data_IF_809510155063
#
_entry.id   IF_809510155063
#
_cell.length_a   1.000
_cell.length_b   1.000
_cell.length_c   1.000
_cell.angle_alpha   90.00
_cell.angle_beta   90.00
_cell.angle_gamma   90.00
#
_symmetry.space_group_name_H-M   'P 1'
#
loop_
_entity.id
_entity.type
_entity.pdbx_description
1 polymer ?
#
# COMPACT_ATOMS: atom_id res chain seq x y z
N UNK A 1 -8.77 -8.59 -13.74
CA UNK A 1 -9.51 -8.91 -12.42
C UNK A 1 -8.33 -7.77 -11.38
N UNK A 2 -8.68 -6.85 -10.73
CA UNK A 2 -7.47 -6.02 -10.16
C UNK A 2 -7.38 -7.30 -8.52
N UNK A 3 -6.29 -6.50 -7.59
CA UNK A 3 -5.69 -7.53 -6.74
C UNK A 3 -6.41 -8.78 -6.79
N UNK A 4 -5.70 -9.81 -7.25
CA UNK A 4 -6.07 -10.72 -7.55
C UNK A 4 -4.77 -11.15 -8.41
N UNK A 5 -4.29 -12.53 -8.87
CA UNK A 5 -3.03 -13.49 -9.51
C UNK A 5 -3.35 -13.20 -10.88
N UNK A 6 -4.69 -12.68 -11.25
CA UNK A 6 -4.41 -12.01 -13.00
C UNK A 6 -3.79 -10.67 -13.26
N UNK A 7 -3.03 -9.89 -12.04
CA UNK A 7 -2.33 -9.38 -12.42
C UNK A 7 -0.79 -9.75 -12.88
N UNK A 8 -0.60 -10.75 -12.45
CA UNK A 8 0.69 -11.71 -12.35
C UNK A 8 1.43 -11.21 -14.19
N UNK A 9 0.52 -11.00 -15.33
CA UNK A 9 1.32 -10.63 -16.74
C UNK A 9 1.48 -9.07 -16.27
N UNK A 10 1.08 -8.60 -16.11
CA UNK A 10 1.70 -7.15 -15.69
C UNK A 10 2.80 -6.45 -14.61
N UNK A 11 3.42 -7.69 -13.93
CA UNK A 11 3.82 -6.98 -12.67
C UNK A 11 5.38 -6.40 -13.41
N UNK A 12 5.74 -7.34 -14.72
CA UNK A 12 6.87 -6.86 -15.24
C UNK A 12 7.04 -5.29 -15.80
N UNK A 13 6.29 -5.35 -16.64
CA UNK A 13 5.90 -4.30 -17.15
C UNK A 13 5.62 -2.76 -16.05
N UNK A 14 4.59 -2.99 -15.09
CA UNK A 14 4.78 -2.32 -13.98
C UNK A 14 5.83 -2.12 -13.07
N UNK A 15 6.94 -3.16 -13.03
CA UNK A 15 7.98 -3.26 -11.94
C UNK A 15 9.13 -2.24 -12.75
N UNK A 16 9.03 -2.34 -14.19
CA UNK A 16 9.74 -1.12 -15.18
C UNK A 16 9.50 0.23 -15.11
N UNK A 17 8.69 0.69 -14.82
CA UNK A 17 7.56 2.42 -14.43
C UNK A 17 8.15 2.10 -12.93
N UNK A 18 8.04 1.46 -11.95
CA UNK A 18 8.39 1.77 -10.54
C UNK A 18 9.54 1.66 -10.61
N UNK A 19 10.49 1.00 -10.83
CA UNK A 19 12.10 1.24 -10.67
C UNK A 19 12.51 2.48 -10.82
N UNK A 20 11.86 3.24 -12.08
CA UNK A 20 12.32 4.46 -12.43
C UNK A 20 12.19 5.62 -11.59
N UNK A 21 10.92 5.77 -10.60
CA UNK A 21 10.70 6.40 -9.55
C UNK A 21 11.35 7.16 -8.51
N UNK A 22 11.45 7.68 -7.86
CA UNK A 22 12.28 8.32 -6.31
C UNK A 22 11.06 8.18 -5.65
N UNK A 23 10.99 6.65 -4.82
CA UNK A 23 10.18 6.72 -3.76
C UNK A 23 10.55 7.33 -2.54
N UNK A 24 9.84 7.84 -1.48
CA UNK A 24 10.40 8.42 -0.53
C UNK A 24 9.45 7.80 0.94
N UNK A 25 9.89 7.48 2.00
CA UNK A 25 8.95 7.58 3.15
C UNK A 25 7.67 8.60 3.20
N UNK A 26 6.67 8.54 3.17
CA UNK A 26 5.43 9.64 3.94
C UNK A 26 6.00 10.15 4.67
N UNK A 27 5.74 11.59 4.89
CA UNK A 27 5.71 13.01 5.33
C UNK A 27 4.61 12.92 6.75
N UNK A 28 3.79 11.96 6.71
CA UNK A 28 2.91 11.80 7.54
C UNK A 28 2.75 10.34 8.11
N UNK A 29 1.70 9.67 9.45
CA UNK A 29 1.83 8.45 9.83
C UNK A 29 0.42 8.28 8.86
N UNK A 30 1.32 6.55 8.46
CA UNK A 30 0.53 5.95 6.96
C UNK A 30 -0.17 4.54 7.19
N UNK A 31 -0.85 3.77 7.28
CA UNK A 31 -1.20 2.47 7.34
C UNK A 31 -0.88 2.34 6.25
N UNK A 32 -0.64 0.99 5.91
CA UNK A 32 -0.69 0.06 4.91
C UNK A 32 -1.88 -0.54 4.74
N UNK A 33 -2.90 -0.59 3.13
CA UNK A 33 -3.61 -1.27 3.28
C UNK A 33 -3.34 -2.99 2.79
N UNK A 34 -2.34 -3.60 2.35
CA UNK A 34 -1.89 -4.20 2.01
C UNK A 34 -1.44 -4.95 3.26
N UNK A 35 -0.96 -5.06 4.63
CA UNK A 35 -0.64 -5.15 5.53
C UNK A 35 -1.59 -5.15 6.96
N UNK A 36 -2.97 -4.12 6.66
CA UNK A 36 -3.19 -3.31 7.81
C UNK A 36 -2.42 -2.81 8.90
N UNK A 37 -1.70 -2.74 8.91
CA UNK A 37 0.10 -1.74 9.61
C UNK A 37 0.35 -0.14 9.48
N UNK A 38 0.48 -0.12 10.41
CA UNK A 38 1.66 1.66 9.74
C UNK A 38 3.18 1.55 9.37
N UNK A 39 3.06 2.31 8.51
CA UNK A 39 4.46 1.97 7.14
C UNK A 39 5.43 2.70 7.84
N UNK A 40 6.46 1.74 8.32
CA UNK A 40 8.22 2.13 8.75
C UNK A 40 9.56 2.30 7.92
N UNK A 41 8.70 2.32 6.05
CA UNK A 41 9.74 2.17 5.15
C UNK A 41 9.38 1.41 4.11
N UNK A 42 8.63 0.39 4.14
CA UNK A 42 8.21 -0.39 3.18
C UNK A 42 7.53 0.40 2.28
N UNK A 43 6.92 1.81 1.91
CA UNK A 43 6.87 2.73 1.10
C UNK A 43 7.34 3.23 0.13
N UNK A 44 8.94 3.35 0.47
CA UNK A 44 9.96 3.93 -0.12
C UNK A 44 10.58 2.24 -0.93
N UNK A 45 10.69 1.10 -0.62
CA UNK A 45 11.27 -0.30 -1.80
C UNK A 45 10.03 0.08 -2.82
N UNK A 46 10.38 -0.26 -4.36
CA UNK A 46 9.70 -0.68 -5.57
C UNK A 46 8.84 -2.04 -5.55
N UNK A 47 9.36 -2.86 -4.39
CA UNK A 47 9.07 -4.02 -4.85
C UNK A 47 7.57 -4.25 -3.93
N UNK A 48 7.62 -3.25 -2.78
CA UNK A 48 5.70 -3.38 -2.27
C UNK A 48 5.03 -3.00 -3.28
N UNK A 49 4.93 -1.82 -3.71
CA UNK A 49 4.28 -1.52 -4.73
C UNK A 49 4.16 -2.75 -6.06
N UNK A 50 5.24 -3.07 -6.84
CA UNK A 50 4.85 -4.30 -7.40
C UNK A 50 3.96 -4.82 -6.63
N UNK A 51 4.13 -5.64 -5.37
CA UNK A 51 3.30 -6.46 -4.84
C UNK A 51 1.83 -6.35 -4.72
N UNK A 52 1.73 -5.31 -4.14
CA UNK A 52 0.67 -4.07 -3.75
C UNK A 52 -0.46 -4.54 -4.84
N UNK A 53 -0.07 -4.16 -6.50
CA UNK A 53 -1.23 -4.39 -7.16
C UNK A 53 -2.20 -5.78 -7.12
N UNK A 54 -1.39 -6.93 -6.99
CA UNK A 54 -1.93 -8.51 -7.04
C UNK A 54 -2.25 -8.76 -5.55
N UNK A 55 -2.63 -7.52 -4.34
CA UNK A 55 -2.56 -8.37 -2.88
C UNK A 55 -4.08 -7.82 -2.64
N UNK A 56 -4.94 -8.26 -1.83
CA UNK A 56 -6.26 -8.04 -1.63
C UNK A 56 -5.53 -6.38 -0.56
N UNK A 57 -7.02 -5.90 -0.49
CA UNK A 57 -7.12 -4.39 0.05
C UNK A 57 -7.60 -4.95 1.38
N UNK A 58 -6.48 -4.87 2.95
CA UNK A 58 -7.32 -5.36 3.85
C UNK A 58 -7.81 -3.97 4.22
N UNK A 59 -8.84 -3.36 3.88
CA UNK A 59 -9.99 -1.92 3.93
C UNK A 59 -9.82 -1.86 5.75
N UNK A 60 -10.85 -3.06 6.02
CA UNK A 60 -11.06 -2.80 7.35
C UNK A 60 -9.93 -2.83 8.63
N UNK A 61 -9.11 -3.77 8.45
CA UNK A 61 -8.06 -3.67 8.99
C UNK A 61 -7.31 -2.24 9.04
N UNK A 62 -7.22 -1.43 7.96
CA UNK A 62 -6.97 -0.39 8.14
C UNK A 62 -7.20 0.70 8.84
N UNK A 63 -8.59 0.45 8.98
CA UNK A 63 -9.21 1.71 9.29
C UNK A 63 -9.19 1.08 11.10
N UNK A 64 -9.47 -0.11 11.59
CA UNK A 64 -9.05 -0.51 13.28
C UNK A 64 -7.87 0.07 13.57
N UNK A 65 -6.79 0.28 12.47
CA UNK A 65 -5.27 0.42 13.07
C UNK A 65 -5.37 2.31 13.02
N UNK A 66 -6.16 3.06 12.39
CA UNK A 66 -6.16 4.34 12.42
C UNK A 66 -7.27 4.23 14.18
N UNK A 67 -8.14 3.97 14.09
CA UNK A 67 -9.05 3.54 15.71
C UNK A 67 -7.79 3.32 16.48
N UNK A 68 -6.85 2.63 16.55
CA UNK A 68 -6.11 1.97 17.42
C UNK A 68 -4.71 3.04 18.08
N UNK A 69 -4.92 4.18 17.08
CA UNK A 69 -3.85 4.66 16.48
C UNK A 69 -4.24 6.02 17.13
N UNK A 70 -5.62 6.25 17.95
CA UNK A 70 -6.30 7.11 18.20
C UNK A 70 -7.06 8.58 17.49
N UNK A 71 -7.39 7.91 16.12
CA UNK A 71 -8.32 8.68 15.29
C UNK A 71 -9.87 7.98 15.66
N UNK A 72 -10.19 9.50 16.08
CA UNK A 72 -11.58 9.47 16.25
C UNK A 72 -12.70 9.96 14.95
N UNK A 73 -11.74 10.93 14.05
CA UNK A 73 -12.38 11.34 12.74
C UNK A 73 -11.84 10.67 11.37
N UNK A 74 -12.56 10.40 10.28
CA UNK A 74 -12.15 9.59 9.68
C UNK A 74 -13.02 10.79 7.98
N UNK A 75 -11.95 11.06 7.25
CA UNK A 75 -12.71 11.96 6.16
C UNK A 75 -12.26 11.55 5.00
N UNK A 76 -13.53 11.27 4.01
CA UNK A 76 -12.90 10.89 2.20
C UNK A 76 -12.98 12.07 1.82
N UNK A 77 -11.54 11.74 0.87
CA UNK A 77 -11.26 13.21 -0.29
C UNK A 77 -11.60 12.89 -1.55
#
# INVERSE_FOLDING_TARGET
AFHSPLMEPALDAFRAVVDGLTLRAPGIDAVSSVTGEAVTGAWSEPGYWVDQIRRPVRFLDTVRALEDAGATTLLEL
#
